data_IF_680371297273
#
_entry.id   IF_680371297273
#
_cell.length_a   1.000
_cell.length_b   1.000
_cell.length_c   1.000
_cell.angle_alpha   90.00
_cell.angle_beta   90.00
_cell.angle_gamma   90.00
#
_symmetry.space_group_name_H-M   'P 1'
#
loop_
_entity.id
_entity.type
_entity.pdbx_description
1 polymer ?
#
# COMPACT_ATOMS: atom_id res chain seq x y z
N UNK A 1 -4.74 25.06 21.07
CA UNK A 1 -4.46 23.89 20.81
C UNK A 1 -4.80 23.06 21.74
N UNK A 2 -5.92 21.99 21.13
CA UNK A 2 -6.51 20.79 22.37
C UNK A 2 -5.53 20.55 22.53
N UNK A 3 -5.11 20.13 24.32
CA UNK A 3 -4.46 19.26 24.73
C UNK A 3 -4.84 17.49 24.34
N UNK A 4 -3.26 16.79 24.27
CA UNK A 4 -3.66 15.58 23.87
C UNK A 4 -4.09 14.99 25.10
N UNK A 5 -5.15 13.75 25.13
CA UNK A 5 -6.05 13.43 26.06
C UNK A 5 -5.20 12.29 26.27
N UNK A 6 -4.93 11.87 27.69
CA UNK A 6 -4.28 10.93 27.99
C UNK A 6 -4.98 10.09 28.46
N UNK A 7 -5.33 8.92 27.86
CA UNK A 7 -6.02 7.31 29.19
C UNK A 7 -5.38 6.46 28.82
N UNK A 8 -5.16 5.76 29.93
CA UNK A 8 -4.42 4.71 31.08
C UNK A 8 -5.19 3.26 30.62
N UNK A 9 -5.19 2.56 29.79
CA UNK A 9 -6.08 1.35 29.37
C UNK A 9 -5.48 0.34 30.38
N UNK A 10 -6.66 -0.18 30.95
CA UNK A 10 -5.99 -1.08 32.17
C UNK A 10 -6.67 -2.70 31.65
N UNK A 11 -7.35 -2.90 30.84
CA UNK A 11 -7.90 -4.12 30.21
C UNK A 11 -7.98 -4.06 28.62
N UNK A 12 -7.34 -5.00 28.00
CA UNK A 12 -8.07 -5.66 26.73
C UNK A 12 -8.91 -6.77 26.37
N UNK A 13 -10.23 -6.19 25.87
CA UNK A 13 -10.63 -7.00 25.72
C UNK A 13 -11.49 -7.09 24.09
N UNK A 14 -11.49 -8.71 23.50
CA UNK A 14 -11.69 -9.39 22.16
C UNK A 14 -13.22 -8.42 22.09
N UNK A 15 -12.64 -8.08 20.46
CA UNK A 15 -13.74 -7.20 19.87
C UNK A 15 -14.28 -5.92 20.13
N UNK A 16 -13.22 -5.16 21.22
CA UNK A 16 -13.80 -3.73 21.60
C UNK A 16 -12.12 -3.09 20.67
N UNK A 17 -12.83 -1.83 19.97
CA UNK A 17 -12.36 -1.45 19.04
C UNK A 17 -11.42 -0.30 20.00
N UNK A 18 -10.11 -0.50 20.22
CA UNK A 18 -9.53 0.53 21.02
C UNK A 18 -8.48 1.67 20.42
N UNK A 19 -8.81 1.74 18.62
CA UNK A 19 -8.33 2.52 18.29
C UNK A 19 -9.49 2.84 17.00
N UNK A 20 -9.62 4.02 17.30
CA UNK A 20 -10.67 4.32 15.67
C UNK A 20 -9.26 4.77 14.57
N UNK A 21 -9.65 3.81 13.86
CA UNK A 21 -8.92 3.17 12.75
C UNK A 21 -9.27 4.07 11.18
N UNK A 22 -10.39 5.35 11.35
CA UNK A 22 -11.08 5.99 10.25
C UNK A 22 -10.49 7.09 10.05
N UNK A 23 -10.18 7.99 8.64
CA UNK A 23 -10.17 9.19 8.64
C UNK A 23 -10.45 9.50 7.37
N UNK A 24 -10.48 10.39 6.53
CA UNK A 24 -10.88 11.03 5.59
C UNK A 24 -9.50 11.60 4.58
N UNK A 25 -9.59 10.80 3.42
CA UNK A 25 -9.18 11.02 2.26
C UNK A 25 -9.82 12.14 1.60
N UNK A 26 -8.76 13.34 1.15
CA UNK A 26 -8.93 14.20 0.44
C UNK A 26 -8.24 14.43 -1.10
N UNK A 27 -9.63 14.58 -1.98
CA UNK A 27 -8.67 14.16 -3.01
C UNK A 27 -9.52 15.42 -4.05
N UNK A 28 -8.31 16.17 -5.29
CA UNK A 28 -8.93 17.10 -5.96
C UNK A 28 -9.02 16.32 -7.45
N UNK A 29 -10.40 16.90 -7.93
CA UNK A 29 -10.33 16.40 -9.22
C UNK A 29 -10.95 17.73 -9.85
N UNK A 30 -10.44 17.21 -10.99
CA UNK A 30 -11.05 18.50 -12.69
C UNK A 30 -12.54 17.58 -12.79
N UNK A 31 -13.36 18.81 -12.59
CA UNK A 31 -15.05 18.14 -13.49
C UNK A 31 -14.76 19.35 -14.84
N UNK A 32 -15.21 18.57 -15.55
CA UNK A 32 -15.43 19.78 -16.91
C UNK A 32 -17.09 19.79 -16.79
N UNK A 33 -17.50 21.20 -16.84
CA UNK A 33 -18.93 21.19 -16.96
C UNK A 33 -19.27 21.67 -18.44
N UNK A 34 -20.06 20.87 -19.02
CA UNK A 34 -20.21 20.97 -20.05
C UNK A 34 -21.41 21.86 -20.86
N UNK A 35 -21.91 22.59 -20.05
CA UNK A 35 -22.93 23.72 -20.12
C UNK A 35 -22.40 25.11 -20.10
N UNK A 36 -21.38 24.95 -19.48
CA UNK A 36 -20.55 26.56 -18.91
C UNK A 36 -19.54 26.10 -19.71
N UNK A 37 -18.62 25.33 -19.92
CA UNK A 37 -17.36 24.68 -20.74
C UNK A 37 -15.86 25.29 -19.59
N UNK A 38 -16.33 25.01 -18.36
CA UNK A 38 -15.59 25.76 -17.51
C UNK A 38 -15.07 24.38 -17.13
N UNK A 39 -13.33 24.77 -16.55
CA UNK A 39 -13.36 23.80 -14.98
C UNK A 39 -13.55 23.73 -13.61
N UNK A 40 -14.31 23.34 -12.92
CA UNK A 40 -14.03 22.65 -11.91
C UNK A 40 -13.14 21.95 -10.66
N UNK A 41 -12.73 22.57 -10.41
CA UNK A 41 -11.47 22.13 -9.13
C UNK A 41 -12.50 21.67 -7.78
N UNK A 42 -12.95 20.31 -8.13
CA UNK A 42 -13.88 19.79 -6.67
C UNK A 42 -12.56 18.99 -5.93
N UNK A 43 -13.14 19.26 -4.40
CA UNK A 43 -12.61 18.39 -3.42
C UNK A 43 -13.19 17.11 -3.25
N UNK A 44 -12.97 15.95 -3.46
CA UNK A 44 -13.84 14.66 -2.87
C UNK A 44 -12.98 14.45 -1.28
N UNK A 45 -13.92 14.06 -0.30
CA UNK A 45 -13.76 13.44 0.43
C UNK A 45 -13.94 11.87 0.74
N UNK A 46 -12.99 11.47 0.88
CA UNK A 46 -13.79 9.86 0.77
C UNK A 46 -12.90 9.17 1.94
N UNK A 47 -14.10 8.88 2.60
CA UNK A 47 -14.23 8.08 4.01
C UNK A 47 -12.93 6.61 3.40
N UNK A 48 -11.86 6.68 4.32
CA UNK A 48 -11.35 5.72 4.78
C UNK A 48 -11.13 4.58 5.91
N UNK A 49 -10.82 3.74 6.18
CA UNK A 49 -10.17 3.30 7.25
C UNK A 49 -8.73 2.28 7.48
N UNK A 50 -8.33 2.13 8.00
CA UNK A 50 -7.54 0.94 8.07
C UNK A 50 -7.24 -0.78 8.68
N UNK A 51 -8.90 -0.81 9.40
CA UNK A 51 -9.28 -2.35 9.89
C UNK A 51 -8.97 -2.76 9.29
N UNK A 52 -7.91 -4.12 9.71
CA UNK A 52 -7.28 -5.44 8.66
C UNK A 52 -6.91 -5.23 7.62
N UNK A 53 -5.82 -3.65 7.42
CA UNK A 53 -4.86 -3.50 6.72
C UNK A 53 -3.44 -4.13 6.67
N UNK A 54 -3.21 -3.89 8.13
CA UNK A 54 -1.80 -4.47 8.48
C UNK A 54 -1.53 -6.32 8.18
N UNK A 55 -2.82 -6.96 8.41
CA UNK A 55 -2.31 -8.25 8.15
C UNK A 55 -3.00 -8.46 6.59
N UNK A 56 -3.77 -7.82 6.10
CA UNK A 56 -3.43 -8.02 4.35
C UNK A 56 -2.19 -7.53 4.07
N UNK A 57 -1.51 -6.77 3.86
CA UNK A 57 -0.09 -6.37 3.98
C UNK A 57 0.83 -7.27 4.25
N UNK A 58 0.50 -7.84 5.30
CA UNK A 58 1.49 -8.93 5.98
C UNK A 58 1.55 -10.36 5.47
N UNK A 59 0.09 -10.76 5.07
CA UNK A 59 -0.56 -11.81 4.09
C UNK A 59 0.71 -11.35 2.58
N UNK A 60 0.16 -10.29 1.75
CA UNK A 60 0.80 -10.23 0.83
C UNK A 60 2.44 -10.08 0.53
N UNK A 61 2.94 -9.82 1.83
CA UNK A 61 4.58 -9.79 2.03
C UNK A 61 4.48 -11.30 2.25
N UNK A 62 4.33 -11.98 3.10
CA UNK A 62 4.40 -13.82 2.85
C UNK A 62 4.34 -14.20 1.55
N UNK A 63 3.41 -13.62 0.82
CA UNK A 63 3.71 -14.35 -0.83
C UNK A 63 4.14 -13.97 -2.02
N UNK A 64 4.85 -12.72 -1.42
CA UNK A 64 5.77 -12.03 -2.23
C UNK A 64 6.49 -13.01 -3.58
N UNK A 65 6.78 -12.53 -4.36
CA UNK A 65 7.63 -13.47 -5.32
C UNK A 65 8.83 -13.36 -4.78
N UNK A 66 9.78 -14.49 -5.15
CA UNK A 66 11.13 -14.62 -4.55
C UNK A 66 11.73 -14.47 -5.99
N UNK A 67 13.15 -13.76 -6.39
CA UNK A 67 14.35 -13.87 -7.03
C UNK A 67 14.77 -15.33 -7.05
N UNK A 68 14.85 -15.47 -8.29
CA UNK A 68 16.05 -16.86 -8.84
C UNK A 68 16.88 -17.10 -8.25
N UNK A 69 17.71 -18.20 -7.92
CA UNK A 69 18.89 -18.65 -7.35
C UNK A 69 19.55 -18.78 -8.91
N UNK A 70 20.96 -18.00 -8.75
CA UNK A 70 21.78 -18.25 -10.06
C UNK A 70 23.15 -18.72 -9.73
N UNK A 71 23.98 -19.34 -10.57
CA UNK A 71 25.16 -19.62 -10.13
C UNK A 71 25.76 -18.48 -10.54
N UNK A 72 27.02 -17.76 -10.08
CA UNK A 72 27.59 -16.51 -10.29
C UNK A 72 28.87 -16.87 -10.41
N UNK A 73 30.35 -16.71 -11.01
CA UNK A 73 31.41 -16.58 -10.76
C UNK A 73 31.55 -15.04 -9.96
N UNK A 74 32.59 -15.47 -9.07
CA UNK A 74 33.20 -13.97 -8.52
C UNK A 74 34.65 -14.56 -8.83
N UNK A 75 35.18 -13.45 -9.58
CA UNK A 75 36.47 -13.60 -9.97
C UNK A 75 37.51 -12.82 -8.46
N UNK A 76 38.84 -13.47 -8.85
CA UNK A 76 39.63 -13.06 -8.03
C UNK A 76 40.02 -11.56 -8.37
N UNK A 77 40.80 -10.43 -7.13
CA UNK A 77 40.82 -9.34 -7.24
C UNK A 77 39.83 -8.56 -7.37
N UNK A 78 38.57 -8.90 -7.40
CA UNK A 78 37.60 -7.94 -7.58
C UNK A 78 36.99 -7.44 -6.33
N UNK A 79 36.26 -6.40 -5.88
CA UNK A 79 35.63 -5.73 -4.92
C UNK A 79 34.84 -6.75 -4.07
N UNK A 80 33.94 -7.36 -4.95
CA UNK A 80 33.12 -8.82 -4.62
C UNK A 80 34.08 -9.52 -3.99
N UNK A 81 34.87 -9.75 -4.64
CA UNK A 81 36.05 -11.18 -3.89
C UNK A 81 36.50 -10.81 -2.62
N UNK A 82 36.94 -9.28 -2.72
CA UNK A 82 37.27 -9.30 -1.00
C UNK A 82 36.15 -9.20 -0.11
N UNK A 83 35.32 -8.45 -0.62
CA UNK A 83 34.19 -8.55 0.89
C UNK A 83 33.94 -9.34 1.02
N UNK A 84 33.66 -10.90 0.29
CA UNK A 84 33.38 -11.93 0.74
C UNK A 84 34.84 -13.37 1.15
N UNK A 85 35.91 -12.50 1.04
CA UNK A 85 37.21 -13.06 1.64
C UNK A 85 37.61 -14.16 0.45
N UNK A 86 37.12 -14.19 -0.71
CA UNK A 86 37.91 -14.72 -1.86
C UNK A 86 39.24 -14.52 -2.41
N UNK A 87 40.24 -15.69 -2.11
CA UNK A 87 41.36 -15.64 -2.42
C UNK A 87 41.80 -16.12 -3.80
N UNK A 88 40.70 -16.30 -4.83
CA UNK A 88 40.49 -17.00 -5.85
C UNK A 88 38.87 -17.07 -6.63
N UNK A 89 38.88 -17.08 -7.85
CA UNK A 89 37.78 -17.09 -8.63
C UNK A 89 36.94 -18.81 -7.85
N UNK A 90 35.77 -17.64 -7.61
CA UNK A 90 34.66 -18.89 -7.04
C UNK A 90 33.35 -18.74 -7.28
N UNK A 91 32.35 -19.81 -7.87
CA UNK A 91 31.46 -20.20 -8.30
C UNK A 91 30.44 -19.69 -6.45
N UNK A 92 29.26 -18.80 -6.67
CA UNK A 92 28.32 -18.65 -5.63
C UNK A 92 27.15 -18.83 -6.33
N UNK A 93 25.79 -19.08 -5.28
CA UNK A 93 24.88 -19.06 -5.30
C UNK A 93 24.31 -17.63 -4.88
N UNK A 94 23.83 -16.98 -5.65
CA UNK A 94 23.01 -16.01 -5.15
C UNK A 94 21.83 -15.51 -5.98
N UNK A 95 20.91 -14.60 -5.60
CA UNK A 95 19.56 -14.27 -5.55
C UNK A 95 19.95 -13.25 -7.53
N UNK A 96 19.29 -13.55 -8.62
CA UNK A 96 19.71 -12.73 -9.50
C UNK A 96 17.91 -11.37 -9.12
N UNK A 97 17.86 -10.43 -8.84
CA UNK A 97 17.18 -9.39 -8.56
C UNK A 97 16.76 -8.44 -10.05
N UNK A 98 17.50 -8.85 -10.95
CA UNK A 98 17.75 -8.60 -12.37
C UNK A 98 16.82 -9.30 -13.46
N UNK A 99 16.18 -10.80 -13.23
CA UNK A 99 15.54 -11.53 -13.62
C UNK A 99 14.51 -10.64 -13.83
N UNK A 100 13.68 -11.17 -15.42
CA UNK A 100 12.62 -10.44 -16.04
C UNK A 100 11.07 -10.66 -15.53
N UNK A 101 11.21 -12.25 -15.50
CA UNK A 101 10.56 -12.43 -15.40
C UNK A 101 10.13 -12.32 -13.56
N UNK A 102 10.67 -12.40 -12.32
CA UNK A 102 11.14 -11.82 -11.14
C UNK A 102 10.14 -10.25 -11.23
N UNK A 103 11.13 -9.61 -12.00
CA UNK A 103 10.75 -8.35 -11.84
C UNK A 103 9.15 -8.02 -12.58
N UNK A 104 8.58 -8.98 -13.61
CA UNK A 104 7.53 -8.57 -14.02
C UNK A 104 6.00 -9.56 -12.75
N UNK A 105 6.81 -10.15 -12.25
CA UNK A 105 6.16 -10.76 -11.28
C UNK A 105 5.75 -9.59 -10.03
N UNK A 106 6.86 -9.24 -9.41
CA UNK A 106 7.05 -8.62 -8.30
C UNK A 106 6.52 -7.10 -8.66
N UNK A 107 6.18 -6.46 -9.87
CA UNK A 107 5.17 -5.57 -10.05
C UNK A 107 3.64 -6.07 -10.10
N UNK A 108 2.99 -6.91 -10.48
CA UNK A 108 1.80 -7.28 -10.78
C UNK A 108 1.36 -7.70 -9.27
N UNK A 109 2.31 -8.30 -8.28
CA UNK A 109 1.74 -8.43 -6.72
C UNK A 109 2.40 -7.12 -6.06
N UNK A 110 2.98 -6.07 -6.43
CA UNK A 110 2.67 -4.75 -5.75
C UNK A 110 1.69 -4.20 -6.46
N UNK A 111 1.29 -4.18 -7.12
CA UNK A 111 -0.30 -3.37 -8.25
C UNK A 111 -1.83 -4.30 -7.05
N UNK A 112 -1.27 -5.43 -7.16
CA UNK A 112 -2.50 -6.75 -6.68
C UNK A 112 -2.84 -5.67 -5.19
N UNK A 113 -1.52 -6.04 -4.71
CA UNK A 113 -1.58 -5.02 -2.70
C UNK A 113 -2.00 -3.75 -3.04
N UNK A 114 -1.57 -3.11 -3.85
CA UNK A 114 -2.50 -1.61 -3.79
C UNK A 114 -3.60 -1.43 -4.38
N UNK A 115 -4.56 -2.33 -4.89
CA UNK A 115 -5.85 -2.22 -5.14
C UNK A 115 -6.63 -3.08 -4.27
N UNK A 116 -5.83 -4.03 -3.37
CA UNK A 116 -6.24 -5.00 -2.56
C UNK A 116 -6.32 -3.85 -1.16
N UNK A 117 -5.61 -3.28 -0.70
CA UNK A 117 -5.48 -1.75 0.19
C UNK A 117 -6.19 -0.88 -0.33
N UNK A 118 -6.07 -0.25 -1.44
CA UNK A 118 -7.49 0.44 -1.74
C UNK A 118 -9.15 0.61 -1.52
N UNK A 119 -8.97 -0.92 -2.14
CA UNK A 119 -10.65 -1.46 -2.04
C UNK A 119 -11.10 -1.92 -0.47
N UNK A 120 -10.24 -2.23 0.68
CA UNK A 120 -10.47 -2.55 1.79
C UNK A 120 -9.91 -1.25 2.49
N UNK A 121 -9.45 -0.26 2.57
CA UNK A 121 -9.43 0.62 3.44
C UNK A 121 -10.29 2.05 2.90
N UNK A 122 -10.91 1.88 1.67
CA UNK A 122 -11.90 2.77 1.58
C UNK A 122 -13.33 2.55 1.97
N UNK A 123 -13.82 3.42 3.26
CA UNK A 123 -15.46 2.97 3.80
C UNK A 123 -16.33 3.81 3.51
N UNK A 124 -16.66 3.11 1.74
CA UNK A 124 -17.82 3.53 1.23
C UNK A 124 -17.95 1.98 -0.01
N UNK A 125 -19.65 1.46 0.25
CA UNK A 125 -19.93 0.82 -1.01
C UNK A 125 -19.77 1.49 -2.09
N UNK A 126 -19.47 0.84 -3.21
CA UNK A 126 -19.38 1.33 -4.45
C UNK A 126 -20.50 0.37 -5.26
N UNK A 127 -21.26 0.93 -6.01
CA UNK A 127 -22.87 0.02 -6.76
C UNK A 127 -22.45 0.25 -8.07
N UNK A 128 -22.37 -1.16 -9.42
CA UNK A 128 -22.25 -0.79 -10.53
C UNK A 128 -23.80 0.13 -11.19
N UNK A 129 -24.15 0.12 -12.42
CA UNK A 129 -25.00 0.60 -12.76
C UNK A 129 -26.42 -0.05 -12.45
N UNK A 130 -26.37 -1.30 -11.99
CA UNK A 130 -28.04 -1.94 -11.71
C UNK A 130 -28.48 -1.23 -10.38
N UNK A 131 -27.17 -1.02 -10.02
CA UNK A 131 -27.35 -0.64 -8.43
C UNK A 131 -27.07 -1.62 -7.42
N UNK A 132 -26.47 -2.41 -7.88
CA UNK A 132 -26.01 -4.25 -6.84
C UNK A 132 -24.64 -3.46 -6.50
N UNK A 133 -24.36 -3.51 -5.18
CA UNK A 133 -22.82 -4.22 -4.83
C UNK A 133 -21.57 -4.57 -5.83
N UNK A 134 -20.56 -3.75 -5.78
CA UNK A 134 -19.82 -5.02 -6.20
C UNK A 134 -19.07 -5.05 -5.27
N UNK A 135 -18.59 -6.51 -5.58
CA UNK A 135 -17.70 -7.45 -4.49
C UNK A 135 -15.95 -7.48 -4.87
N UNK A 136 -15.85 -7.54 -6.21
CA UNK A 136 -15.00 -7.66 -6.97
C UNK A 136 -13.70 -6.47 -7.11
N UNK A 137 -12.33 -6.52 -6.76
CA UNK A 137 -11.52 -5.40 -6.55
C UNK A 137 -11.44 -4.51 -7.79
N UNK A 138 -10.71 -5.58 -8.58
CA UNK A 138 -10.92 -5.24 -9.94
C UNK A 138 -12.03 -4.18 -10.79
N UNK A 139 -13.32 -4.60 -10.42
CA UNK A 139 -14.47 -3.38 -10.85
C UNK A 139 -14.85 -2.81 -10.03
N UNK A 140 -14.77 -2.45 -8.57
CA UNK A 140 -14.31 -1.27 -7.92
C UNK A 140 -13.34 -0.55 -8.21
N UNK A 141 -11.89 -1.09 -8.77
CA UNK A 141 -11.19 0.42 -9.69
C UNK A 141 -11.95 0.37 -10.89
N UNK A 142 -12.70 -0.04 -11.78
CA UNK A 142 -13.14 -0.29 -12.89
C UNK A 142 -14.25 1.26 -12.74
N UNK A 143 -14.79 1.27 -11.32
CA UNK A 143 -16.31 2.20 -11.42
C UNK A 143 -15.39 3.36 -10.97
N UNK A 144 -14.36 3.43 -9.68
CA UNK A 144 -14.11 4.29 -9.41
C UNK A 144 -13.10 5.61 -10.97
N UNK A 145 -12.17 4.74 -11.49
CA UNK A 145 -11.76 4.95 -13.02
C UNK A 145 -13.27 5.45 -13.67
N UNK A 146 -14.23 5.16 -14.25
CA UNK A 146 -15.27 5.69 -14.28
C UNK A 146 -15.84 6.75 -14.05
N UNK A 147 -15.07 7.06 -12.53
CA UNK A 147 -16.02 7.91 -11.89
C UNK A 147 -14.71 9.43 -12.26
N UNK A 148 -13.91 9.35 -12.65
CA UNK A 148 -12.76 10.10 -13.29
C UNK A 148 -11.66 10.23 -12.01
N UNK A 149 -11.54 9.03 -11.53
CA UNK A 149 -10.30 8.94 -10.18
C UNK A 149 -8.68 8.36 -11.16
N UNK A 150 -7.91 9.00 -11.25
CA UNK A 150 -6.96 8.75 -11.84
C UNK A 150 -5.69 7.98 -10.93
N UNK A 151 -5.09 7.05 -11.65
CA UNK A 151 -3.95 6.39 -10.75
C UNK A 151 -3.11 7.29 -9.45
N UNK A 152 -3.20 8.88 -9.52
CA UNK A 152 -2.66 9.57 -9.08
C UNK A 152 -3.03 9.52 -8.07
N UNK A 153 -4.34 9.59 -8.00
CA UNK A 153 -5.41 9.89 -6.71
C UNK A 153 -5.52 8.18 -6.31
N UNK A 154 -5.60 7.29 -6.80
CA UNK A 154 -5.44 5.89 -5.92
C UNK A 154 -3.99 5.96 -5.31
N UNK A 155 -3.20 6.83 -6.00
CA UNK A 155 -2.18 6.72 -5.18
C UNK A 155 -2.06 7.23 -3.77
N UNK A 156 -2.58 8.23 -3.97
CA UNK A 156 -3.31 9.32 -2.64
C UNK A 156 -3.53 8.89 -1.60
N UNK A 157 -4.89 8.01 -1.98
CA UNK A 157 -6.11 7.53 -1.00
C UNK A 157 -4.94 6.04 -0.80
N UNK A 158 -4.23 5.41 -1.44
CA UNK A 158 -3.60 4.38 -0.83
C UNK A 158 -2.28 4.98 0.45
N UNK A 159 -2.01 5.59 -0.04
CA UNK A 159 -0.97 6.25 1.21
C UNK A 159 -1.52 6.90 2.17
N UNK A 160 -2.69 7.69 1.96
CA UNK A 160 -3.72 7.86 3.53
C UNK A 160 -4.14 6.89 4.19
N UNK A 161 -4.60 5.77 3.86
CA UNK A 161 -5.08 4.22 4.53
C UNK A 161 -3.49 4.06 4.70
N UNK A 162 -2.53 3.89 4.30
CA UNK A 162 -1.64 3.28 4.97
C UNK A 162 -0.79 4.29 6.17
N UNK A 163 -1.05 5.72 6.09
CA UNK A 163 -0.18 6.27 6.98
C UNK A 163 -1.46 5.91 8.38
N UNK A 164 -2.59 5.79 8.06
CA UNK A 164 -3.38 5.32 9.17
C UNK A 164 -3.19 4.33 10.16
N UNK A 165 -2.47 3.14 9.41
CA UNK A 165 -1.91 1.72 9.74
C UNK A 165 -0.45 2.19 10.90
N UNK A 166 -0.05 3.32 10.47
CA UNK A 166 1.34 3.68 10.78
C UNK A 166 1.37 4.35 11.84
N UNK A 167 2.43 3.70 13.06
CA UNK A 167 2.53 4.98 14.28
C UNK A 167 3.41 5.71 13.60
N UNK A 168 3.21 6.97 14.11
CA UNK A 168 4.50 8.05 13.68
C UNK A 168 6.21 7.58 14.17
N UNK A 169 7.32 7.79 13.42
CA UNK A 169 8.59 7.79 13.89
C UNK A 169 8.36 8.27 15.24
N UNK A 170 7.52 9.39 15.81
CA UNK A 170 7.50 9.91 17.68
C UNK A 170 7.05 8.95 18.89
N UNK A 171 6.07 8.23 18.12
CA UNK A 171 5.30 7.33 18.96
C UNK A 171 6.14 5.91 19.15
N UNK A 172 6.72 5.69 18.39
CA UNK A 172 7.38 4.65 18.30
C UNK A 172 8.76 4.58 18.96
N UNK A 173 9.75 5.54 19.11
CA UNK A 173 10.47 6.16 19.66
C UNK A 173 9.92 6.00 21.27
N UNK A 174 9.02 6.48 21.70
CA UNK A 174 8.11 6.87 23.17
C UNK A 174 8.04 5.49 23.61
N UNK A 175 7.88 4.62 22.38
CA UNK A 175 7.26 3.20 23.08
C UNK A 175 8.49 1.94 23.24
N UNK A 176 9.56 2.51 22.31
CA UNK A 176 10.94 1.45 22.79
C UNK A 176 11.67 2.70 23.28
N UNK A 177 12.04 3.12 24.37
CA UNK A 177 12.65 4.36 24.87
C UNK A 177 12.66 3.96 26.24
#
# INVERSE_FOLDING_TARGET
MKGIKRERITKIVEGEKLFLSTGISYVKVTRFDEESQDQEIICLEIPIQSTGISELIDTFKSQAPKPPVIDKLIKEGTPEAKELGFSRSEWVKTFDFTDAGYLKAKEEHDSDLGIAVLCKGIAVDIFDKGGNIVEDNNEKVRVMKEKGLSGEQFTQIIGNITTLTKWSDSEKSNFLG
#
